data_IF_438335393022
#
_entry.id   IF_438335393022
#
_cell.length_a   1.000
_cell.length_b   1.000
_cell.length_c   1.000
_cell.angle_alpha   90.00
_cell.angle_beta   90.00
_cell.angle_gamma   90.00
#
_symmetry.space_group_name_H-M   'P 1'
#
loop_
_entity.id
_entity.type
_entity.pdbx_description
1 polymer ?
#
# COMPACT_ATOMS: atom_id res chain seq x y z
N UNK A 1 18.51 -20.68 -22.34
CA UNK A 1 17.12 -20.15 -22.16
C UNK A 1 17.54 -21.43 -20.60
N UNK A 2 18.22 -22.44 -20.21
CA UNK A 2 18.29 -22.99 -19.08
C UNK A 2 18.11 -21.97 -17.90
N UNK A 3 19.47 -20.85 -17.89
CA UNK A 3 19.62 -19.56 -16.48
C UNK A 3 18.33 -18.82 -16.59
N UNK A 4 17.16 -18.14 -17.42
CA UNK A 4 16.15 -17.47 -17.30
C UNK A 4 15.12 -18.42 -16.64
N UNK A 5 15.02 -19.66 -16.20
CA UNK A 5 14.24 -20.30 -15.68
C UNK A 5 14.98 -20.39 -14.37
N UNK A 6 16.09 -20.69 -13.95
CA UNK A 6 16.28 -20.61 -12.61
C UNK A 6 16.23 -19.40 -12.32
N UNK A 7 16.69 -17.98 -12.83
CA UNK A 7 16.80 -16.91 -12.44
C UNK A 7 15.28 -15.99 -12.20
N UNK A 8 14.08 -16.81 -12.70
CA UNK A 8 12.95 -17.01 -12.22
C UNK A 8 12.42 -17.48 -11.50
N UNK A 9 12.72 -18.84 -10.89
CA UNK A 9 12.68 -19.78 -9.91
C UNK A 9 12.71 -18.56 -8.58
N UNK A 10 14.37 -18.21 -8.76
CA UNK A 10 14.82 -17.64 -7.77
C UNK A 10 14.23 -16.35 -7.05
N UNK A 11 13.65 -15.45 -8.50
CA UNK A 11 13.37 -14.33 -8.07
C UNK A 11 11.74 -14.76 -7.19
N UNK A 12 11.08 -15.73 -7.79
CA UNK A 12 9.99 -16.36 -6.86
C UNK A 12 10.19 -16.50 -5.65
N UNK A 13 10.87 -17.00 -5.02
CA UNK A 13 11.39 -17.70 -3.77
C UNK A 13 11.84 -16.45 -3.32
N UNK A 14 12.38 -15.87 -3.06
CA UNK A 14 12.96 -14.28 -2.73
C UNK A 14 11.77 -13.64 -2.40
N UNK A 15 11.09 -13.39 -3.61
CA UNK A 15 9.94 -12.65 -3.45
C UNK A 15 9.00 -13.08 -2.04
N UNK A 16 8.30 -14.25 -2.36
CA UNK A 16 7.69 -15.26 -1.52
C UNK A 16 8.08 -15.26 -0.39
N UNK A 17 9.28 -15.70 0.03
CA UNK A 17 9.97 -15.16 1.78
C UNK A 17 10.03 -14.10 1.83
N UNK A 18 10.43 -12.51 1.28
CA UNK A 18 9.80 -11.28 1.77
C UNK A 18 8.35 -11.13 2.14
N UNK A 19 7.58 -11.84 1.41
CA UNK A 19 6.19 -11.04 1.39
C UNK A 19 5.87 -11.72 3.01
N UNK A 20 6.26 -13.13 3.18
CA UNK A 20 6.08 -13.73 4.28
C UNK A 20 7.11 -13.26 5.71
N UNK A 21 7.74 -12.66 5.61
CA UNK A 21 8.44 -12.00 6.61
C UNK A 21 8.25 -10.75 6.72
N UNK A 22 7.87 -10.28 6.04
CA UNK A 22 6.91 -8.80 6.28
C UNK A 22 5.50 -8.89 7.03
N UNK A 23 4.76 -9.94 6.07
CA UNK A 23 3.41 -10.46 6.80
C UNK A 23 3.85 -10.92 8.01
N UNK A 24 4.82 -11.54 8.66
CA UNK A 24 5.04 -11.90 10.10
C UNK A 24 5.24 -10.92 10.79
N UNK A 25 5.93 -9.55 10.79
CA UNK A 25 6.76 -8.36 11.34
C UNK A 25 5.31 -7.88 11.43
N UNK A 26 4.55 -7.39 10.28
CA UNK A 26 2.95 -6.49 10.72
C UNK A 26 2.39 -7.26 11.43
N UNK A 27 2.63 -8.62 11.76
CA UNK A 27 1.07 -9.63 12.91
C UNK A 27 2.44 -8.78 14.29
N UNK A 28 3.22 -9.26 14.55
CA UNK A 28 4.07 -8.94 15.43
C UNK A 28 4.17 -7.32 16.34
N UNK A 29 4.21 -6.70 15.02
CA UNK A 29 4.35 -5.47 15.38
C UNK A 29 2.86 -4.70 15.70
N UNK A 30 1.99 -5.19 15.37
CA UNK A 30 -0.13 -5.20 15.27
C UNK A 30 -0.18 -5.95 16.80
N UNK A 31 0.67 -6.53 17.17
CA UNK A 31 0.27 -7.28 18.29
C UNK A 31 1.45 -6.30 19.64
N UNK A 32 2.70 -5.41 19.25
CA UNK A 32 2.92 -4.71 19.85
C UNK A 32 2.60 -3.50 20.29
N UNK A 33 1.63 -2.85 19.26
CA UNK A 33 0.60 -1.94 19.41
C UNK A 33 -0.75 -1.70 20.38
N UNK A 34 -1.17 -3.05 20.84
CA UNK A 34 -2.19 -3.07 21.23
C UNK A 34 -3.06 -3.42 20.13
N UNK A 35 -3.50 -4.25 19.23
CA UNK A 35 -3.70 -4.41 18.21
C UNK A 35 -4.51 -3.15 17.21
N UNK A 36 -5.81 -2.86 17.95
CA UNK A 36 -5.99 -1.30 17.20
C UNK A 36 -5.20 -0.09 16.90
N UNK A 37 -4.85 -0.26 18.08
CA UNK A 37 -3.53 0.86 17.74
C UNK A 37 -2.51 0.74 17.30
N UNK A 38 -2.02 -0.61 16.96
CA UNK A 38 -0.88 -1.08 16.19
C UNK A 38 -0.90 -1.12 14.78
N UNK A 39 -2.59 -1.68 14.45
CA UNK A 39 -2.79 -2.10 13.18
C UNK A 39 -2.24 -1.14 12.10
N UNK A 40 -2.51 0.00 12.30
CA UNK A 40 -2.59 1.03 11.23
C UNK A 40 -0.84 1.74 10.85
N UNK A 41 -0.27 1.70 11.96
CA UNK A 41 1.45 1.82 11.66
C UNK A 41 1.55 0.68 11.51
N UNK A 42 1.18 -0.90 11.99
CA UNK A 42 2.02 -1.65 11.14
C UNK A 42 2.00 -1.71 9.67
N UNK A 43 0.51 -1.46 9.64
CA UNK A 43 0.50 -0.91 7.64
C UNK A 43 1.04 -0.02 6.73
N UNK A 44 1.22 1.28 7.63
CA UNK A 44 1.77 2.63 6.99
C UNK A 44 3.50 1.53 6.85
N UNK A 45 3.87 1.27 7.90
CA UNK A 45 5.62 0.26 8.03
C UNK A 45 5.24 -0.76 6.92
N UNK A 46 4.70 -1.19 6.93
CA UNK A 46 4.96 -1.85 5.81
C UNK A 46 4.80 -1.63 4.28
N UNK A 47 3.72 -0.65 4.31
CA UNK A 47 3.65 -0.02 2.66
C UNK A 47 5.40 0.82 2.77
N UNK A 48 5.84 1.47 3.76
CA UNK A 48 6.87 2.31 3.62
C UNK A 48 8.18 1.39 3.16
N UNK A 49 7.94 -0.01 3.49
CA UNK A 49 8.85 -1.02 3.53
C UNK A 49 9.10 -1.54 2.12
N UNK A 50 7.49 -1.69 1.70
CA UNK A 50 7.86 -2.05 -0.41
C UNK A 50 7.97 -1.15 -0.75
N UNK A 51 7.78 0.48 -0.50
CA UNK A 51 7.63 1.30 -1.22
C UNK A 51 9.88 1.66 -1.18
N UNK A 52 10.50 1.43 -0.24
CA UNK A 52 11.85 1.63 -0.14
C UNK A 52 12.69 0.35 -0.78
N UNK A 53 12.13 -0.93 -0.86
CA UNK A 53 12.15 -1.71 -1.50
C UNK A 53 11.85 -1.83 -3.64
N UNK A 54 10.83 -0.90 -3.91
CA UNK A 54 10.53 -0.68 -5.14
C UNK A 54 11.65 0.21 -5.44
N UNK A 55 11.95 1.39 -4.89
CA UNK A 55 12.85 2.30 -4.71
C UNK A 55 14.76 1.50 -5.25
N UNK A 56 14.58 0.98 -4.32
CA UNK A 56 16.13 -0.64 -4.48
C UNK A 56 15.73 -0.72 -6.08
N UNK A 57 14.57 -1.38 -5.89
CA UNK A 57 14.99 -2.52 -7.60
C UNK A 57 15.32 -1.78 -8.78
N UNK A 58 14.54 0.22 -8.40
CA UNK A 58 14.80 0.59 -9.50
C UNK A 58 16.61 1.23 -9.55
N UNK A 59 17.31 1.54 -8.26
CA UNK A 59 18.13 1.67 -8.71
C UNK A 59 19.52 0.67 -8.99
N UNK A 60 19.22 -0.55 -8.57
CA UNK A 60 19.47 -1.83 -8.62
C UNK A 60 19.28 -3.07 -8.99
N UNK A 61 18.61 -2.83 -10.60
CA UNK A 61 17.76 -4.18 -11.05
C UNK A 61 18.29 -5.61 -10.83
N UNK A 62 19.72 -6.23 -11.01
CA UNK A 62 20.40 -6.93 -10.55
C UNK A 62 20.56 -7.19 -9.30
N UNK A 63 20.27 -6.50 -8.14
CA UNK A 63 20.58 -6.56 -6.70
C UNK A 63 18.95 -6.75 -5.89
N UNK A 64 19.09 -8.07 -5.55
CA UNK A 64 17.60 -8.18 -4.34
C UNK A 64 17.63 -7.04 -3.13
N UNK A 65 16.36 -6.60 -3.08
CA UNK A 65 16.70 -5.95 -1.61
C UNK A 65 17.18 -6.70 -0.21
N UNK A 66 18.06 -6.87 0.34
CA UNK A 66 18.65 -6.96 1.77
C UNK A 66 17.58 -7.85 2.76
N UNK A 67 17.60 -9.01 2.75
CA UNK A 67 16.39 -9.35 4.46
C UNK A 67 17.22 -9.10 5.63
N UNK A 68 18.93 -8.46 5.75
CA UNK A 68 19.32 -8.28 6.88
C UNK A 68 18.56 -6.85 7.54
N UNK A 69 18.83 -6.42 8.12
CA UNK A 69 18.03 -5.27 9.13
C UNK A 69 16.58 -4.70 8.56
N UNK A 70 16.24 -5.38 8.05
CA UNK A 70 14.33 -5.81 7.40
C UNK A 70 13.37 -5.55 9.17
N UNK A 71 13.84 -5.97 9.95
CA UNK A 71 13.27 -5.85 11.39
C UNK A 71 13.50 -4.39 11.92
N UNK A 72 14.85 -3.87 11.42
CA UNK A 72 14.90 -2.95 12.71
C UNK A 72 14.65 -1.42 11.66
N UNK A 73 14.58 -1.62 10.08
CA UNK A 73 13.62 -0.74 9.73
C UNK A 73 12.44 -0.81 9.65
N UNK A 74 11.56 -2.01 9.73
CA UNK A 74 10.07 -1.79 9.71
C UNK A 74 10.08 -1.26 11.45
N UNK A 75 11.01 -1.57 12.07
CA UNK A 75 10.57 -1.06 13.73
C UNK A 75 10.57 1.03 13.68
N UNK A 76 11.72 1.20 13.30
CA UNK A 76 11.76 2.36 12.35
C UNK A 76 10.56 3.27 12.15
N UNK A 77 9.98 2.86 10.90
CA UNK A 77 9.02 2.99 10.15
C UNK A 77 7.68 2.93 11.11
N UNK A 78 7.32 2.56 11.98
CA UNK A 78 6.87 1.83 12.54
C UNK A 78 6.17 3.05 13.85
N UNK A 79 7.69 3.57 14.56
CA UNK A 79 7.76 4.10 15.86
C UNK A 79 7.16 5.67 14.68
N UNK A 80 7.93 5.96 13.60
CA UNK A 80 7.61 7.16 13.03
C UNK A 80 6.26 7.58 12.33
N UNK A 81 5.78 6.25 11.72
CA UNK A 81 4.38 6.72 11.09
C UNK A 81 3.31 6.58 12.11
N UNK A 82 3.66 6.44 13.52
CA UNK A 82 2.79 5.71 14.45
C UNK A 82 1.49 6.87 14.81
N UNK A 83 1.13 7.81 14.73
CA UNK A 83 0.85 9.19 14.97
C UNK A 83 0.05 9.72 13.74
N UNK A 84 0.78 9.55 12.45
CA UNK A 84 0.14 9.77 11.01
C UNK A 84 -0.84 8.81 11.02
N UNK A 85 -0.56 7.68 10.80
CA UNK A 85 -1.21 6.50 10.49
C UNK A 85 -2.51 6.18 11.75
N UNK A 86 -2.26 6.70 12.98
CA UNK A 86 -3.61 6.10 13.83
C UNK A 86 -4.35 7.38 13.23
N UNK A 87 -4.16 8.78 12.99
CA UNK A 87 -5.33 9.97 12.56
C UNK A 87 -5.85 9.22 11.03
N UNK A 88 -5.32 8.73 10.02
CA UNK A 88 -5.40 8.62 9.08
C UNK A 88 -6.58 7.33 9.47
N UNK A 89 -5.74 6.39 10.20
CA UNK A 89 -6.74 5.19 9.92
C UNK A 89 -8.59 5.25 11.21
N UNK A 90 -8.02 6.16 12.01
CA UNK A 90 -9.28 7.07 13.17
C UNK A 90 -10.50 7.22 12.12
N UNK A 91 -10.04 8.29 10.79
CA UNK A 91 -10.95 8.88 9.80
C UNK A 91 -11.42 7.87 8.79
N UNK A 92 -10.71 7.05 8.52
CA UNK A 92 -11.28 5.88 7.64
C UNK A 92 -11.93 5.27 8.08
N UNK A 93 -11.43 4.87 9.69
CA UNK A 93 -12.58 3.81 10.49
C UNK A 93 -13.79 4.61 11.13
N UNK A 94 -13.93 5.76 11.47
CA UNK A 94 -15.15 6.25 11.35
C UNK A 94 -15.99 6.47 9.81
N UNK A 95 -15.41 6.70 8.71
CA UNK A 95 -16.16 6.54 7.61
C UNK A 95 -16.91 5.30 7.44
N UNK A 96 -16.00 4.05 7.80
CA UNK A 96 -16.12 3.04 7.58
C UNK A 96 -17.45 3.01 8.83
N UNK A 97 -17.44 3.17 9.73
CA UNK A 97 -18.39 2.79 10.88
C UNK A 97 -20.23 3.47 10.54
N UNK A 98 -19.71 4.75 10.39
CA UNK A 98 -20.53 5.14 9.12
C UNK A 98 -21.76 4.51 7.99
N UNK A 99 -20.89 4.47 7.50
CA UNK A 99 -21.16 3.16 6.14
C UNK A 99 -21.98 1.97 7.20
N UNK A 100 -21.54 1.61 7.62
CA UNK A 100 -22.90 0.18 7.91
C UNK A 100 -23.28 0.26 8.88
N UNK A 101 -23.17 1.75 9.70
CA UNK A 101 -24.57 1.67 10.59
C UNK A 101 -25.51 2.22 9.76
N UNK A 102 -25.73 3.00 8.93
CA UNK A 102 -26.56 3.47 7.50
C UNK A 102 -26.52 2.21 6.58
N UNK A 103 -25.69 1.15 6.78
CA UNK A 103 -26.48 -0.25 5.84
C UNK A 103 -27.85 -0.88 6.81
N UNK A 104 -26.94 -1.29 7.97
CA UNK A 104 -27.83 -1.76 9.15
C UNK A 104 -29.23 -1.42 9.41
N UNK A 105 -29.35 0.33 9.19
CA UNK A 105 -30.87 1.17 9.37
C UNK A 105 -31.20 0.59 8.09
N UNK A 106 -30.86 0.70 6.62
CA UNK A 106 -31.84 0.39 5.54
C UNK A 106 -31.95 -1.05 5.69
N UNK A 107 -30.99 -1.79 6.19
CA UNK A 107 -31.58 -3.28 5.93
C UNK A 107 -32.79 -3.68 6.98
N UNK A 108 -33.13 -3.36 8.21
CA UNK A 108 -33.96 -3.44 9.45
C UNK A 108 -35.44 -2.31 9.18
N UNK A 109 -35.38 -1.28 8.06
CA UNK A 109 -36.22 -0.29 8.22
C UNK A 109 -37.20 -0.97 6.61
N UNK A 110 -38.64 -1.43 6.97
CA UNK A 110 -39.38 -1.45 5.57
C UNK A 110 -39.25 -0.13 4.94
N UNK A 111 -38.17 -0.11 4.25
CA UNK A 111 -38.65 1.18 3.07
C UNK A 111 -39.11 0.75 1.85
N UNK A 112 -39.78 -0.06 2.04
CA UNK A 112 -40.55 -0.66 0.45
C UNK A 112 -39.78 -0.34 -1.20
N UNK A 113 -40.30 0.41 -1.76
CA UNK A 113 -39.75 0.55 -3.12
C UNK A 113 -38.36 1.01 -2.81
N UNK A 114 -38.15 1.77 -2.25
CA UNK A 114 -36.74 3.11 -1.63
C UNK A 114 -35.36 1.86 -1.28
N UNK A 115 -35.86 0.80 -0.27
CA UNK A 115 -35.00 0.01 0.03
C UNK A 115 -34.14 -0.57 -0.93
N UNK A 116 -34.12 -1.27 -1.89
CA UNK A 116 -33.39 -1.49 -2.81
C UNK A 116 -32.11 -0.59 -3.54
N UNK A 117 -33.24 0.66 -3.53
CA UNK A 117 -32.41 1.97 -4.67
C UNK A 117 -31.57 2.36 -3.56
N UNK A 118 -31.39 2.82 -2.53
CA UNK A 118 -30.67 3.00 -0.82
C UNK A 118 -29.48 1.76 -0.88
N UNK A 119 -30.08 0.77 -0.40
CA UNK A 119 -29.01 -0.27 -0.23
C UNK A 119 -27.99 -0.62 -1.71
N UNK A 120 -28.45 -0.09 -3.10
CA UNK A 120 -27.44 0.14 -4.55
C UNK A 120 -26.33 0.80 -3.72
N UNK A 121 -27.52 2.18 -3.71
CA UNK A 121 -26.45 3.45 -3.82
C UNK A 121 -25.35 3.42 -2.24
N UNK A 122 -25.73 2.82 -1.21
CA UNK A 122 -24.70 1.80 0.15
C UNK A 122 -23.76 1.13 -0.73
N UNK A 123 -23.80 0.68 -1.28
CA UNK A 123 -23.31 -0.73 -1.79
C UNK A 123 -21.99 0.32 -2.94
N UNK A 124 -22.63 1.09 -3.80
CA UNK A 124 -21.53 1.76 -4.43
C UNK A 124 -20.75 2.75 -3.50
N UNK A 125 -21.32 3.32 -2.49
CA UNK A 125 -20.53 4.20 -1.81
C UNK A 125 -19.44 3.20 -1.18
N UNK A 126 -19.60 1.57 -0.61
CA UNK A 126 -18.67 1.13 -0.11
C UNK A 126 -17.65 0.67 -0.83
N UNK A 127 -17.96 0.36 -2.13
CA UNK A 127 -16.84 0.03 -3.07
C UNK A 127 -16.12 1.28 -3.44
N UNK A 128 -16.41 2.51 -2.95
CA UNK A 128 -15.86 3.58 -3.40
C UNK A 128 -14.87 3.96 -2.40
N UNK A 129 -14.99 3.51 -1.04
CA UNK A 129 -14.58 3.76 0.26
C UNK A 129 -13.47 2.78 0.71
N UNK A 130 -14.11 1.57 0.09
CA UNK A 130 -12.87 0.43 -0.33
C UNK A 130 -11.49 0.76 -1.05
N UNK A 131 -11.89 1.53 -2.24
CA UNK A 131 -10.72 1.73 -3.36
C UNK A 131 -10.17 2.81 -2.73
N UNK A 132 -10.70 3.95 -1.97
CA UNK A 132 -10.19 5.40 -1.15
C UNK A 132 -9.32 4.57 -0.27
N UNK A 133 -10.06 3.79 0.65
CA UNK A 133 -8.55 3.03 1.56
C UNK A 133 -7.60 2.22 0.92
N UNK A 134 -7.54 1.54 -0.12
CA UNK A 134 -6.85 0.71 -0.71
C UNK A 134 -5.62 1.61 -1.06
N UNK A 135 -5.99 2.55 -1.49
CA UNK A 135 -4.71 3.65 -2.06
C UNK A 135 -4.38 4.57 -1.04
N UNK A 136 -5.55 4.67 0.17
CA UNK A 136 -4.89 5.89 1.31
C UNK A 136 -3.34 5.43 1.39
N UNK A 137 -3.10 3.91 2.11
CA UNK A 137 -2.61 3.55 2.72
C UNK A 137 -0.83 3.60 2.08
N UNK A 138 -0.52 2.95 0.49
CA UNK A 138 0.05 3.43 0.09
C UNK A 138 0.63 4.78 -0.39
N UNK A 139 -0.09 6.08 -0.76
CA UNK A 139 0.07 7.34 -0.73
C UNK A 139 0.78 7.91 0.47
N UNK A 140 0.15 7.64 2.11
CA UNK A 140 0.39 7.86 3.13
C UNK A 140 1.76 7.20 3.34
N UNK A 141 2.13 6.01 3.09
CA UNK A 141 4.21 5.74 3.09
C UNK A 141 5.06 6.92 2.22
N UNK A 142 4.12 7.04 1.27
CA UNK A 142 5.06 7.61 -0.12
C UNK A 142 5.17 9.48 0.38
N UNK A 143 4.22 10.10 1.15
CA UNK A 143 3.87 11.47 1.27
C UNK A 143 3.56 11.78 2.65
N UNK A 144 4.10 12.40 3.41
CA UNK A 144 4.42 12.70 4.89
C UNK A 144 3.46 13.67 4.90
N UNK A 145 2.00 13.78 4.42
CA UNK A 145 1.42 14.85 4.17
C UNK A 145 0.06 14.74 5.25
N UNK A 146 -1.03 15.40 5.76
CA UNK A 146 -1.88 15.36 6.68
C UNK A 146 -2.94 14.40 6.14
N UNK A 147 -4.00 13.80 6.70
CA UNK A 147 -4.67 12.83 6.12
C UNK A 147 -5.62 13.29 4.84
N UNK A 148 -6.16 14.72 4.93
CA UNK A 148 -7.05 15.31 4.53
C UNK A 148 -6.32 15.46 2.95
N UNK A 149 -5.10 15.72 2.50
CA UNK A 149 -4.27 15.87 1.55
C UNK A 149 -4.18 14.83 1.00
N UNK A 150 -3.97 13.71 1.77
CA UNK A 150 -3.75 12.21 1.39
C UNK A 150 -5.16 11.72 0.34
N UNK A 151 -5.96 11.81 1.17
CA UNK A 151 -7.63 11.44 0.59
C UNK A 151 -7.60 12.22 -0.67
N UNK A 152 -7.32 13.83 -0.35
CA UNK A 152 -7.43 14.79 -1.64
C UNK A 152 -6.86 14.06 -3.09
N UNK A 153 -5.63 13.54 -2.61
CA UNK A 153 -4.50 13.13 -4.03
C UNK A 153 -5.50 10.99 -3.89
N UNK A 154 -5.42 10.44 -3.06
CA UNK A 154 -6.15 9.67 -3.69
C UNK A 154 -7.48 9.95 -4.91
N UNK A 155 -8.58 10.77 -4.35
CA UNK A 155 -9.77 11.47 -5.00
C UNK A 155 -8.95 11.78 -6.33
N UNK A 156 -8.09 12.92 -6.67
CA UNK A 156 -7.45 12.77 -7.69
C UNK A 156 -6.40 11.70 -8.56
N UNK A 157 -5.81 11.01 -8.01
CA UNK A 157 -5.58 9.78 -8.73
C UNK A 157 -6.76 8.60 -9.27
N UNK A 158 -7.14 8.36 -8.82
CA UNK A 158 -8.84 8.12 -9.05
C UNK A 158 -9.03 8.56 -10.13
N UNK A 159 -9.60 10.03 -10.20
CA UNK A 159 -9.87 11.16 -11.54
C UNK A 159 -9.07 10.92 -12.48
N UNK A 160 -7.72 11.31 -12.31
CA UNK A 160 -6.54 11.28 -13.37
C UNK A 160 -5.75 10.24 -14.08
N UNK A 161 -5.95 8.97 -13.37
CA UNK A 161 -6.25 7.83 -13.79
C UNK A 161 -6.44 6.26 -13.66
N UNK A 162 -8.05 6.87 -14.05
CA UNK A 162 -8.64 5.79 -13.85
C UNK A 162 -8.09 4.42 -14.08
N UNK A 163 -7.86 3.71 -15.06
CA UNK A 163 -7.30 2.89 -15.57
C UNK A 163 -6.43 1.99 -14.51
N UNK A 164 -5.55 2.96 -13.82
CA UNK A 164 -4.80 2.09 -12.85
C UNK A 164 -5.11 2.25 -11.59
N UNK A 165 -5.87 2.65 -11.26
CA UNK A 165 -6.99 2.83 -9.84
C UNK A 165 -8.08 1.68 -9.89
N UNK A 166 -8.23 1.32 -11.26
CA UNK A 166 -9.25 0.49 -11.74
C UNK A 166 -8.22 -1.06 -11.92
N UNK A 167 -6.86 -1.26 -12.34
CA UNK A 167 -6.21 -2.08 -12.47
C UNK A 167 -5.71 -2.26 -10.63
N UNK A 168 -5.45 -1.86 -9.97
CA UNK A 168 -5.14 -1.91 -8.51
C UNK A 168 -6.29 -2.43 -7.27
N UNK A 169 -7.13 -2.20 -7.77
CA UNK A 169 -8.60 -2.23 -7.43
C UNK A 169 -9.17 -3.68 -7.98
N UNK A 170 -8.89 -3.95 -9.05
CA UNK A 170 -9.22 -5.28 -9.60
C UNK A 170 -8.16 -6.22 -9.01
N UNK A 171 -6.96 -6.00 -9.18
CA UNK A 171 -5.84 -6.25 -8.96
C UNK A 171 -5.99 -7.24 -7.42
N UNK A 172 -6.67 -6.29 -6.57
CA UNK A 172 -7.05 -6.68 -4.78
C UNK A 172 -8.19 -7.42 -4.81
N UNK A 173 -9.00 -7.24 -5.82
CA UNK A 173 -10.25 -8.34 -5.97
C UNK A 173 -10.13 -9.74 -6.54
N UNK A 174 -9.18 -9.68 -7.43
CA UNK A 174 -8.83 -11.59 -7.45
C UNK A 174 -7.77 -12.01 -6.16
N UNK A 175 -7.05 -11.07 -5.95
CA UNK A 175 -6.56 -11.63 -4.95
C UNK A 175 -7.62 -11.86 -3.40
N UNK A 176 -8.29 -11.57 -3.23
CA UNK A 176 -9.28 -11.98 -2.41
C UNK A 176 -10.09 -13.15 -2.83
N UNK A 177 -10.39 -13.09 -3.89
CA UNK A 177 -11.12 -14.50 -4.43
C UNK A 177 -10.26 -15.70 -4.04
N UNK A 178 -9.02 -15.26 -4.21
CA UNK A 178 -7.57 -16.54 -4.75
C UNK A 178 -7.72 -16.64 -2.80
N UNK A 179 -7.63 -15.49 -1.83
CA UNK A 179 -7.70 -16.04 -0.03
C UNK A 179 -9.28 -16.71 0.05
N UNK A 180 -10.24 -16.62 -0.53
CA UNK A 180 -11.36 -17.10 -0.33
C UNK A 180 -11.11 -19.14 -0.89
N UNK A 181 -10.58 -18.69 -2.07
CA UNK A 181 -10.48 -20.51 -2.48
C UNK A 181 -9.43 -21.14 -1.88
N UNK A 182 -8.29 -20.32 -1.37
CA UNK A 182 -7.34 -21.21 -0.64
C UNK A 182 -7.00 -20.15 0.94
N UNK A 183 -7.97 -20.19 1.96
CA UNK A 183 -8.10 -19.79 2.89
C UNK A 183 -6.26 -19.99 3.95
N UNK A 184 -5.78 -20.98 3.66
CA UNK A 184 -4.29 -20.66 4.22
C UNK A 184 -3.50 -20.18 3.27
N UNK A 185 -3.36 -19.12 2.45
CA UNK A 185 -2.69 -18.19 2.08
C UNK A 185 -2.52 -17.05 2.69
N UNK A 186 -3.95 -16.68 3.91
CA UNK A 186 -4.31 -15.92 4.62
C UNK A 186 -3.53 -15.43 5.55
N UNK A 187 -2.82 -16.24 6.23
CA UNK A 187 -1.58 -16.64 7.38
C UNK A 187 -0.67 -16.12 6.98
N UNK A 188 -0.32 -16.61 5.45
CA UNK A 188 1.15 -16.91 4.88
C UNK A 188 1.53 -15.25 4.39
N UNK A 189 0.59 -15.12 3.70
CA UNK A 189 0.78 -13.62 2.83
C UNK A 189 -0.27 -12.52 3.26
N UNK A 190 -0.98 -12.73 4.01
CA UNK A 190 -2.01 -11.48 4.48
C UNK A 190 -2.25 -10.61 3.38
N UNK A 191 -2.10 -9.32 4.95
CA UNK A 191 -1.39 -8.10 4.36
C UNK A 191 -0.43 -7.59 3.30
N UNK A 192 0.42 -8.44 3.53
CA UNK A 192 1.65 -8.16 2.61
C UNK A 192 1.51 -8.35 1.32
N UNK A 193 0.72 -9.38 0.64
CA UNK A 193 0.63 -9.32 -0.88
C UNK A 193 -0.39 -8.28 -1.81
N UNK A 194 -1.56 -8.08 -0.63
CA UNK A 194 -2.49 -7.01 -1.48
C UNK A 194 -1.39 -5.77 -1.82
N UNK A 195 -0.41 -5.51 -0.55
CA UNK A 195 0.14 -4.32 -0.26
C UNK A 195 1.18 -4.16 -1.45
N UNK A 196 2.09 -5.59 -1.96
CA UNK A 196 2.86 -5.44 -2.74
C UNK A 196 2.80 -5.05 -3.88
N UNK A 197 1.06 -5.97 -4.22
CA UNK A 197 0.82 -5.91 -5.73
C UNK A 197 -0.11 -4.29 -5.86
N UNK A 198 -0.47 -3.51 -4.95
CA UNK A 198 -0.83 -2.32 -5.03
C UNK A 198 0.08 -1.51 -5.60
N UNK A 199 1.42 -1.30 -4.64
CA UNK A 199 3.28 -0.80 -4.58
C UNK A 199 3.61 -1.10 -6.19
N UNK A 200 3.06 -1.99 -6.58
CA UNK A 200 3.79 -2.79 -7.79
C UNK A 200 2.91 -1.91 -8.83
N UNK A 201 1.67 -1.88 -8.96
CA UNK A 201 0.88 -1.30 -9.92
C UNK A 201 1.20 0.11 -10.07
N UNK A 202 1.36 0.63 -8.57
CA UNK A 202 1.72 2.36 -8.65
C UNK A 202 2.90 3.00 -8.92
N UNK A 203 3.76 1.47 -8.97
CA UNK A 203 5.15 2.18 -9.74
C UNK A 203 5.25 2.36 -11.09
N UNK A 204 4.87 0.59 -11.30
CA UNK A 204 5.29 0.41 -12.43
C UNK A 204 3.76 1.23 -13.93
N UNK A 205 2.86 1.99 -13.18
CA UNK A 205 2.64 3.03 -14.08
C UNK A 205 2.95 4.26 -13.79
N UNK A 206 4.27 4.28 -13.37
CA UNK A 206 4.93 5.85 -13.40
C UNK A 206 4.35 6.92 -12.55
N UNK A 207 3.40 6.86 -11.78
CA UNK A 207 3.06 7.77 -10.73
C UNK A 207 3.77 8.41 -9.95
N UNK A 208 4.55 6.68 -9.50
CA UNK A 208 5.42 6.85 -8.32
C UNK A 208 6.65 7.29 -9.00
N UNK A 209 7.40 6.78 -10.25
CA UNK A 209 8.47 7.42 -10.34
C UNK A 209 9.06 8.12 -11.16
N UNK A 210 7.90 9.11 -11.99
CA UNK A 210 8.11 10.35 -12.08
C UNK A 210 8.33 11.40 -11.42
N UNK A 211 7.89 11.48 -10.40
CA UNK A 211 8.32 12.47 -9.61
C UNK A 211 9.93 12.16 -8.48
N UNK A 212 10.57 10.77 -8.55
CA UNK A 212 11.72 10.80 -7.77
C UNK A 212 12.25 10.80 -9.03
N UNK A 213 12.18 11.08 -10.36
CA UNK A 213 13.10 11.44 -11.36
C UNK A 213 13.63 12.94 -11.78
N UNK A 214 13.16 13.90 -11.70
CA UNK A 214 13.41 15.21 -11.06
C UNK A 214 14.65 15.44 -10.03
N UNK A 215 14.26 14.83 -8.86
CA UNK A 215 14.96 14.88 -7.56
C UNK A 215 16.50 13.60 -7.93
N UNK A 216 16.61 12.69 -8.61
CA UNK A 216 17.20 11.96 -8.88
C UNK A 216 18.45 12.51 -10.07
N UNK A 217 17.86 13.36 -10.82
CA UNK A 217 19.08 14.26 -12.28
C UNK A 217 19.30 15.38 -11.07
N UNK A 218 18.48 16.13 -9.97
CA UNK A 218 19.26 17.33 -9.43
C UNK A 218 20.30 16.52 -8.59
N UNK A 219 20.12 15.46 -8.04
CA UNK A 219 21.25 14.43 -6.94
C UNK A 219 22.29 14.40 -7.90
N UNK A 220 22.22 14.01 -8.87
CA UNK A 220 23.40 13.29 -10.19
C UNK A 220 24.14 14.88 -10.44
N UNK A 221 23.52 15.94 -10.40
CA UNK A 221 24.14 16.66 -11.44
C UNK A 221 25.00 17.81 -9.50
N UNK A 222 24.79 17.70 -8.44
CA UNK A 222 25.46 17.97 -7.79
C UNK A 222 26.96 17.69 -7.36
N UNK A 223 27.50 16.44 -7.48
CA UNK A 223 29.03 15.84 -7.45
C UNK A 223 29.67 16.31 -8.90
N UNK A 224 28.48 16.71 -9.79
CA UNK A 224 29.62 17.02 -10.77
C UNK A 224 30.04 18.41 -11.03
N UNK A 225 29.08 19.42 -10.53
CA UNK A 225 29.33 20.32 -9.91
C UNK A 225 30.61 20.84 -9.29
N UNK A 226 30.79 19.98 -8.10
CA UNK A 226 32.08 19.92 -7.16
C UNK A 226 32.92 19.67 -7.58
N UNK A 227 32.67 18.58 -8.67
CA UNK A 227 34.04 18.39 -9.30
C UNK A 227 34.62 19.05 -10.46
N UNK A 228 34.22 19.90 -11.36
CA UNK A 228 34.20 21.33 -11.97
C UNK A 228 34.93 22.32 -11.25
N UNK A 229 34.15 22.40 -9.91
CA UNK A 229 34.87 23.50 -9.24
C UNK A 229 36.33 23.32 -8.52
N UNK A 230 36.83 22.51 -8.58
CA UNK A 230 38.07 21.76 -7.97
C UNK A 230 38.81 21.49 -8.79
N UNK A 231 39.35 22.03 -10.45
CA UNK A 231 39.75 21.56 -11.66
C UNK A 231 40.07 23.38 -11.64
N UNK A 232 39.40 23.94 -11.59
CA UNK A 232 39.35 25.55 -11.86
C UNK A 232 40.02 26.13 -10.63
#
# INVERSE_FOLDING_TARGET
>A
MRTTFLDWYQRMGRLGLRLLCLHLLWLAWTLRGGILLGTFPATAALYGVLRDDARHAARHPEEPPALTGLRARFGELWRREFGAANRLGAALACCWAILVLDRQVVERLDLGALGPVMAGGLTVAGVWLGLLTALAWPLQSHFDEGARALLRRALILTVARPATAALAGVGVGVLLCVYYLVPGLVPVFGLAAPAALTTAVLWRSGVLAARDAPVALAAAETPRLRRQAVSD
#
